data_IF_032949165110
#
_entry.id   IF_032949165110
#
_cell.length_a   1.000
_cell.length_b   1.000
_cell.length_c   1.000
_cell.angle_alpha   90.00
_cell.angle_beta   90.00
_cell.angle_gamma   90.00
#
_symmetry.space_group_name_H-M   'P 1'
#
loop_
_entity.id
_entity.type
_entity.pdbx_description
1 polymer ?
#
# COMPACT_ATOMS: atom_id res chain seq x y z
N UNK A 1 9.78 2.36 -22.93
CA UNK A 1 8.64 1.25 -22.55
C UNK A 1 8.41 -0.08 -22.92
N UNK A 2 9.42 -0.70 -23.45
CA UNK A 2 9.95 -2.27 -23.78
C UNK A 2 10.64 -2.30 -22.20
N UNK A 3 12.11 -1.63 -22.02
CA UNK A 3 13.00 -1.86 -21.04
C UNK A 3 12.40 -1.73 -19.80
N UNK A 4 11.01 -0.81 -19.06
CA UNK A 4 10.24 -0.28 -18.17
C UNK A 4 9.56 -1.43 -17.98
N UNK A 5 9.01 -2.36 -18.94
CA UNK A 5 8.43 -3.44 -18.60
C UNK A 5 8.95 -4.85 -18.70
N UNK A 6 9.88 -4.96 -18.68
CA UNK A 6 11.25 -5.93 -18.54
C UNK A 6 11.33 -5.59 -16.88
N UNK A 7 11.63 -4.30 -16.69
CA UNK A 7 11.92 -4.34 -15.06
C UNK A 7 11.13 -4.35 -13.99
N UNK A 8 9.76 -3.95 -14.44
CA UNK A 8 8.24 -4.23 -13.94
C UNK A 8 8.34 -5.71 -13.63
N UNK A 9 8.32 -6.69 -14.10
CA UNK A 9 8.49 -8.17 -14.77
C UNK A 9 9.10 -8.57 -13.35
N UNK A 10 11.08 -7.99 -13.22
CA UNK A 10 11.54 -9.20 -12.55
C UNK A 10 11.71 -8.14 -11.37
N UNK A 11 10.84 -6.72 -10.94
CA UNK A 11 10.40 -6.43 -9.80
C UNK A 11 8.90 -7.52 -9.06
N UNK A 12 7.88 -7.52 -9.65
CA UNK A 12 6.93 -8.45 -9.10
C UNK A 12 7.63 -9.89 -8.80
N UNK A 13 8.63 -10.42 -9.75
CA UNK A 13 9.50 -11.80 -9.23
C UNK A 13 10.36 -11.68 -8.20
N UNK A 14 11.56 -10.79 -8.16
CA UNK A 14 11.83 -10.48 -6.80
C UNK A 14 11.34 -10.44 -5.76
N UNK A 15 10.36 -9.15 -5.62
CA UNK A 15 9.31 -9.64 -4.61
C UNK A 15 8.54 -10.09 -3.90
N UNK A 16 8.43 -11.26 -5.14
CA UNK A 16 7.76 -12.59 -4.34
C UNK A 16 8.47 -13.46 -3.78
N UNK A 17 9.59 -13.61 -4.05
CA UNK A 17 10.42 -14.35 -3.91
C UNK A 17 11.38 -13.83 -2.80
N UNK A 18 11.62 -12.92 -1.76
CA UNK A 18 11.78 -12.55 -0.81
C UNK A 18 10.27 -12.62 0.25
N UNK A 19 9.76 -12.22 -0.58
CA UNK A 19 8.20 -12.37 0.74
C UNK A 19 8.06 -13.57 1.29
N UNK A 20 8.39 -14.98 -0.11
CA UNK A 20 8.34 -16.16 0.49
C UNK A 20 9.08 -16.38 1.45
N UNK A 21 10.72 -16.02 1.62
CA UNK A 21 11.70 -16.20 2.77
C UNK A 21 11.09 -15.43 3.78
N UNK A 22 10.35 -14.34 3.76
CA UNK A 22 10.01 -13.82 5.23
C UNK A 22 8.72 -14.28 5.58
N UNK A 23 7.84 -14.75 4.94
CA UNK A 23 6.55 -15.16 5.45
C UNK A 23 6.76 -17.07 5.91
N UNK A 24 7.52 -17.46 5.22
CA UNK A 24 7.74 -19.28 5.43
C UNK A 24 8.41 -19.13 6.48
N UNK A 25 9.03 -18.71 7.29
CA UNK A 25 9.83 -18.01 8.85
C UNK A 25 8.86 -17.75 9.69
N UNK A 26 7.68 -17.49 9.46
CA UNK A 26 6.90 -17.16 10.46
C UNK A 26 6.73 -15.22 10.98
N UNK A 27 5.61 -14.81 11.96
CA UNK A 27 5.38 -13.68 11.97
C UNK A 27 6.39 -12.95 13.57
N UNK A 28 7.03 -13.75 14.25
CA UNK A 28 8.17 -13.02 14.76
C UNK A 28 9.67 -13.50 14.33
N UNK A 29 10.00 -13.81 14.00
CA UNK A 29 11.12 -14.15 12.91
C UNK A 29 11.18 -13.79 12.06
N UNK A 30 10.46 -13.23 11.20
CA UNK A 30 10.35 -13.18 9.59
C UNK A 30 9.86 -11.50 9.14
N UNK A 31 8.55 -10.93 9.43
CA UNK A 31 7.97 -10.58 9.73
C UNK A 31 8.38 -9.41 10.72
N UNK A 32 8.03 -9.18 11.72
CA UNK A 32 8.48 -8.23 12.69
C UNK A 32 10.01 -8.02 12.90
N UNK A 33 11.29 -9.03 12.18
CA UNK A 33 12.71 -8.55 12.36
C UNK A 33 12.56 -7.75 11.34
N UNK A 34 11.69 -7.94 10.06
CA UNK A 34 11.68 -7.17 8.78
C UNK A 34 11.36 -5.97 8.98
N UNK A 35 10.40 -5.58 9.52
CA UNK A 35 10.08 -4.30 9.85
C UNK A 35 10.28 -3.23 10.87
N UNK A 36 10.95 -4.13 11.87
CA UNK A 36 11.79 -3.16 12.74
C UNK A 36 12.55 -2.77 11.90
N UNK A 37 13.32 -3.37 10.55
CA UNK A 37 14.51 -2.78 10.11
C UNK A 37 14.04 -1.67 9.16
N UNK A 38 13.04 -2.50 8.17
CA UNK A 38 12.55 -0.92 7.11
C UNK A 38 12.04 -0.10 7.20
N UNK A 39 11.24 -0.16 8.47
CA UNK A 39 10.30 0.92 9.18
C UNK A 39 11.33 1.94 8.97
N UNK A 40 12.11 2.05 9.66
CA UNK A 40 13.24 3.17 10.71
C UNK A 40 14.01 3.48 8.80
N UNK A 41 14.60 2.78 8.25
CA UNK A 41 14.81 3.16 6.84
C UNK A 41 14.21 3.98 6.06
N UNK A 42 12.95 3.83 5.60
CA UNK A 42 11.79 3.90 5.10
C UNK A 42 11.56 5.51 5.57
N UNK A 43 11.23 5.87 7.06
CA UNK A 43 11.61 7.42 7.44
C UNK A 43 12.69 8.09 7.23
N UNK A 44 13.69 7.52 7.26
CA UNK A 44 14.94 8.36 6.84
C UNK A 44 15.03 8.86 5.42
N UNK A 45 14.81 7.68 4.63
CA UNK A 45 14.73 8.40 3.33
C UNK A 45 13.29 9.24 2.94
N UNK A 46 12.12 8.99 3.57
CA UNK A 46 11.28 10.14 3.39
C UNK A 46 11.06 11.40 3.82
N UNK A 47 12.54 11.32 4.90
CA UNK A 47 12.79 13.05 5.64
C UNK A 47 13.64 13.86 4.36
N UNK A 48 14.84 12.45 3.77
CA UNK A 48 15.78 13.13 3.36
C UNK A 48 15.13 13.92 1.68
N UNK A 49 14.03 13.33 1.03
CA UNK A 49 13.09 13.84 -0.05
C UNK A 49 12.50 14.74 0.58
N UNK A 50 11.95 14.85 1.62
CA UNK A 50 11.07 16.13 2.11
C UNK A 50 11.99 17.34 2.30
N UNK A 51 13.47 17.41 2.81
CA UNK A 51 13.92 18.33 3.02
C UNK A 51 14.46 18.86 1.43
N UNK A 52 14.86 17.55 0.46
CA UNK A 52 14.90 17.79 -0.61
C UNK A 52 13.99 18.45 -1.36
N UNK A 53 12.67 18.63 -1.45
CA UNK A 53 11.72 18.91 -2.00
C UNK A 53 11.46 20.11 -1.81
N UNK A 54 11.43 20.64 -0.50
CA UNK A 54 11.39 21.91 0.32
C UNK A 54 12.38 22.84 -0.74
N UNK A 55 13.32 22.14 -0.75
CA UNK A 55 15.19 23.43 -1.50
C UNK A 55 14.30 23.55 -2.72
N UNK A 56 13.50 23.29 -3.60
CA UNK A 56 13.52 23.42 -4.91
C UNK A 56 12.78 24.87 -4.73
N UNK A 57 13.37 25.20 -6.18
CA UNK A 57 12.53 26.83 -6.61
C UNK A 57 11.00 27.01 -6.42
N UNK A 58 10.02 26.55 -6.72
CA UNK A 58 8.77 26.90 -6.58
C UNK A 58 8.05 25.95 -5.55
N UNK A 59 8.67 25.19 -4.88
CA UNK A 59 8.34 24.13 -3.81
C UNK A 59 7.18 25.22 -2.90
N UNK A 60 6.79 26.46 -2.62
CA UNK A 60 5.92 27.25 -2.29
C UNK A 60 4.34 27.27 -2.73
N UNK A 61 4.86 27.27 -4.22
CA UNK A 61 3.21 26.60 -4.98
C UNK A 61 2.46 25.33 -4.78
N UNK A 62 3.21 24.41 -5.47
CA UNK A 62 3.41 23.08 -4.99
C UNK A 62 2.76 22.59 -3.14
N UNK A 63 3.38 23.27 -2.22
CA UNK A 63 3.12 23.16 -1.03
C UNK A 63 1.39 24.07 -0.79
N UNK A 64 1.07 25.23 -1.53
CA UNK A 64 -0.19 25.88 -1.71
C UNK A 64 -1.20 25.30 -2.28
N UNK A 65 -1.00 24.86 -3.32
CA UNK A 65 -1.67 23.22 -4.31
C UNK A 65 -2.21 22.52 -3.17
N UNK A 66 -1.29 21.75 -2.33
CA UNK A 66 -1.60 20.51 -1.56
C UNK A 66 -2.07 20.87 -0.53
N UNK A 67 -1.79 22.24 0.40
CA UNK A 67 -2.33 22.60 1.57
C UNK A 67 -3.87 23.32 1.41
N UNK A 68 -3.57 24.21 0.45
CA UNK A 68 -4.58 24.90 0.29
C UNK A 68 -6.40 24.27 0.24
N UNK A 69 -7.10 24.26 1.13
CA UNK A 69 -8.34 23.45 0.97
C UNK A 69 -9.30 24.34 0.17
N UNK A 70 -10.14 23.71 -1.10
CA UNK A 70 -10.64 24.27 -1.77
C UNK A 70 -11.94 23.41 -1.18
N UNK A 71 -13.29 23.86 -0.73
CA UNK A 71 -14.48 23.28 -0.08
C UNK A 71 -15.59 23.31 -1.12
N UNK A 72 -15.19 24.08 -2.15
CA UNK A 72 -16.13 24.22 -3.75
C UNK A 72 -15.75 22.98 -4.48
N UNK A 73 -15.11 21.89 -4.43
CA UNK A 73 -14.73 20.99 -4.63
C UNK A 73 -15.14 19.70 -4.48
N UNK A 74 -16.04 19.97 -3.19
CA UNK A 74 -16.52 18.48 -2.40
C UNK A 74 -17.26 17.90 -3.26
N UNK A 75 -17.46 16.89 -3.81
CA UNK A 75 -18.53 16.29 -3.92
C UNK A 75 -19.06 14.93 -3.58
N UNK A 76 -20.03 14.48 -3.20
CA UNK A 76 -20.22 12.70 -3.05
C UNK A 76 -19.13 12.01 -3.44
N UNK A 77 -18.96 11.99 -4.95
CA UNK A 77 -18.00 11.49 -5.10
C UNK A 77 -16.52 11.05 -4.66
N UNK A 78 -16.12 12.47 -4.60
CA UNK A 78 -15.06 12.63 -3.59
C UNK A 78 -14.79 12.39 -2.21
N UNK A 79 -15.96 11.96 -1.80
CA UNK A 79 -16.46 11.91 -0.52
C UNK A 79 -16.27 10.14 -0.22
N UNK A 80 -16.44 9.55 -0.99
CA UNK A 80 -16.79 8.04 -1.35
C UNK A 80 -14.95 7.51 -1.64
N UNK A 81 -14.54 8.36 -2.77
CA UNK A 81 -13.50 8.34 -2.81
C UNK A 81 -12.41 8.45 -1.68
N UNK A 82 -12.64 9.62 -1.07
CA UNK A 82 -11.44 9.94 0.16
C UNK A 82 -11.88 8.94 1.39
N UNK A 83 -13.12 8.12 1.36
CA UNK A 83 -13.85 6.99 2.33
C UNK A 83 -12.66 5.78 1.81
N UNK A 84 -13.23 5.60 0.56
CA UNK A 84 -11.86 4.20 0.11
C UNK A 84 -10.90 4.08 0.37
N UNK A 85 -10.09 5.28 0.03
CA UNK A 85 -8.41 5.74 0.43
C UNK A 85 -8.70 5.04 1.75
N UNK A 86 -8.76 6.06 2.43
CA UNK A 86 -8.77 5.93 4.22
C UNK A 86 -8.98 4.30 4.24
N UNK A 87 -9.89 3.54 4.18
CA UNK A 87 -9.52 1.88 3.84
C UNK A 87 -8.52 0.79 3.39
N UNK A 88 -8.04 1.56 2.32
CA UNK A 88 -7.53 1.38 1.73
C UNK A 88 -5.85 1.71 2.85
N UNK A 89 -5.56 2.55 3.12
CA UNK A 89 -4.51 3.20 3.55
C UNK A 89 -4.52 2.32 4.72
N UNK A 90 -5.55 2.57 5.99
CA UNK A 90 -5.62 2.08 7.26
C UNK A 90 -5.50 0.58 7.03
N UNK A 91 -5.56 -0.44 5.86
CA UNK A 91 -5.86 -1.60 5.96
C UNK A 91 -7.22 -2.57 6.42
N UNK A 92 -7.87 -1.31 6.64
CA UNK A 92 -9.54 -2.06 7.25
C UNK A 92 -10.31 -2.17 6.05
N UNK A 93 -11.00 -3.76 6.25
CA UNK A 93 -12.04 -4.49 5.72
C UNK A 93 -10.75 -5.60 5.03
N UNK A 94 -9.85 -5.40 5.03
CA UNK A 94 -9.12 -6.63 4.42
C UNK A 94 -8.48 -7.80 5.36
N UNK A 95 -9.08 -7.53 6.69
CA UNK A 95 -8.66 -8.89 7.49
C UNK A 95 -7.43 -8.72 8.22
N UNK A 96 -6.42 -8.03 7.44
CA UNK A 96 -5.32 -7.36 8.31
C UNK A 96 -5.12 -7.32 9.64
N UNK A 97 -5.68 -6.37 9.95
CA UNK A 97 -6.22 -6.35 11.34
C UNK A 97 -6.71 -7.11 12.39
N UNK A 98 -7.51 -7.59 11.77
CA UNK A 98 -8.15 -8.75 12.69
C UNK A 98 -6.67 -9.92 13.19
N UNK A 99 -6.16 -10.11 11.70
CA UNK A 99 -4.93 -11.45 11.12
C UNK A 99 -3.74 -10.64 12.92
N UNK A 100 -3.76 -9.71 12.86
CA UNK A 100 -2.49 -9.01 13.85
C UNK A 100 -2.75 -9.03 15.19
N UNK A 101 -4.29 -8.84 14.96
CA UNK A 101 -5.15 -8.55 16.80
C UNK A 101 -4.51 -10.00 17.49
N UNK A 102 -5.38 -11.02 16.81
CA UNK A 102 -5.06 -12.28 17.24
C UNK A 102 -3.53 -13.15 17.62
N UNK A 103 -2.39 -11.96 17.02
CA UNK A 103 -1.19 -12.24 17.68
C UNK A 103 -0.60 -11.40 18.78
N UNK A 104 -1.70 -10.37 19.00
CA UNK A 104 -1.50 -9.19 20.22
C UNK A 104 -1.14 -9.50 21.44
N UNK A 105 -0.76 -9.53 22.35
CA UNK A 105 -0.86 -10.02 24.06
C UNK A 105 -1.93 -9.24 24.71
N UNK A 106 -2.22 -9.75 25.88
CA UNK A 106 -3.39 -9.69 26.31
C UNK A 106 -2.70 -7.87 27.06
N UNK A 107 -2.12 -7.52 27.38
CA UNK A 107 -1.44 -6.27 27.82
C UNK A 107 -1.88 -5.05 26.42
N UNK A 108 -1.76 -5.14 24.90
CA UNK A 108 -2.52 -4.37 24.27
C UNK A 108 -2.99 -3.41 24.66
N UNK A 109 -2.69 -1.99 24.55
CA UNK A 109 -3.54 -0.98 24.93
C UNK A 109 -4.62 -0.83 23.47
N UNK A 110 -5.44 -0.98 22.53
CA UNK A 110 -5.72 -1.59 21.88
C UNK A 110 -6.23 0.01 20.90
N UNK A 111 -6.91 0.75 21.68
CA UNK A 111 -7.06 2.24 21.43
C UNK A 111 -5.74 3.03 21.13
N UNK A 112 -4.76 2.60 21.99
CA UNK A 112 -3.81 3.70 21.82
C UNK A 112 -2.99 3.01 20.66
N UNK A 113 -3.16 2.05 19.99
CA UNK A 113 -2.20 1.45 18.61
C UNK A 113 -3.03 1.80 17.64
N UNK A 114 -4.60 1.83 17.77
CA UNK A 114 -5.40 2.42 16.36
C UNK A 114 -5.18 3.69 16.02
N UNK A 115 -4.95 4.61 17.34
CA UNK A 115 -4.52 5.94 16.94
C UNK A 115 -3.36 6.07 16.55
N UNK A 116 -2.64 5.58 17.40
CA UNK A 116 -1.20 5.65 16.96
C UNK A 116 -0.67 4.97 15.03
N UNK A 117 -0.99 4.11 14.74
CA UNK A 117 -1.33 3.24 14.02
C UNK A 117 -1.81 4.55 12.58
N UNK A 118 -3.02 5.16 12.98
CA UNK A 118 -3.91 6.14 12.16
C UNK A 118 -3.36 7.71 12.44
N UNK A 119 -2.61 8.09 12.91
CA UNK A 119 -1.74 9.39 12.97
C UNK A 119 -0.69 9.14 12.35
N UNK A 120 -0.04 8.24 12.23
CA UNK A 120 1.71 7.48 12.06
C UNK A 120 1.24 7.54 9.98
N UNK A 121 -0.09 6.79 9.92
CA UNK A 121 -0.48 6.61 8.42
C UNK A 121 -0.33 7.76 7.72
N UNK A 122 -1.27 9.06 8.32
CA UNK A 122 -1.90 10.25 8.00
C UNK A 122 -0.54 11.48 7.71
N UNK A 123 0.55 10.87 9.15
CA UNK A 123 1.68 11.60 8.70
C UNK A 123 2.48 10.93 7.39
N UNK A 124 2.66 10.37 7.03
CA UNK A 124 3.28 9.70 6.04
C UNK A 124 2.78 10.31 4.61
N UNK A 125 1.31 10.22 4.60
CA UNK A 125 0.65 10.78 3.25
C UNK A 125 0.80 12.08 3.42
N UNK A 126 1.23 12.94 4.27
CA UNK A 126 1.30 14.31 3.91
C UNK A 126 2.73 14.38 3.88
N UNK A 127 3.45 14.22 4.57
CA UNK A 127 4.80 14.23 3.49
C UNK A 127 5.39 13.26 2.41
N UNK A 128 4.32 12.34 1.95
CA UNK A 128 4.80 11.97 0.57
C UNK A 128 3.94 13.37 -0.02
N UNK A 129 2.80 13.98 0.35
CA UNK A 129 2.33 15.05 -0.57
C UNK A 129 3.52 16.11 -0.53
N UNK A 130 3.59 16.01 0.43
CA UNK A 130 4.87 17.24 0.28
C UNK A 130 6.33 17.03 -0.13
N UNK A 131 6.83 16.26 -0.18
CA UNK A 131 7.50 15.79 -1.57
C UNK A 131 7.17 15.34 -2.87
N UNK A 132 5.93 14.75 -3.36
CA UNK A 132 5.68 15.09 -4.47
C UNK A 132 4.68 16.31 -5.47
N UNK A 133 4.17 16.89 -5.00
CA UNK A 133 3.45 18.39 -5.40
C UNK A 133 4.59 19.49 -5.65
N UNK A 134 5.74 19.77 -4.12
CA UNK A 134 6.88 20.40 -4.99
C UNK A 134 7.50 20.38 -6.14
N UNK A 135 7.73 18.74 -5.93
CA UNK A 135 8.60 18.66 -6.94
C UNK A 135 8.25 18.65 -8.30
N UNK A 136 6.99 17.91 -8.86
CA UNK A 136 5.73 18.54 -9.91
C UNK A 136 5.97 19.53 -10.37
N UNK A 137 5.43 20.66 -9.21
CA UNK A 137 5.31 22.02 -9.70
C UNK A 137 6.48 23.06 -10.10
N UNK A 138 7.92 22.44 -9.06
CA UNK A 138 9.12 22.88 -9.90
C UNK A 138 9.86 22.72 -11.18
N UNK A 139 9.21 20.97 -11.60
CA UNK A 139 9.55 20.94 -12.68
C UNK A 139 8.41 21.16 -13.98
N UNK A 140 7.29 21.80 -13.88
CA UNK A 140 6.39 22.31 -14.70
C UNK A 140 6.08 20.68 -15.35
N UNK A 141 5.60 20.24 -14.53
CA UNK A 141 5.01 18.69 -15.07
C UNK A 141 3.46 18.60 -14.32
N UNK A 142 2.65 18.45 -14.95
CA UNK A 142 1.38 18.14 -14.91
C UNK A 142 1.11 16.97 -13.37
N UNK A 143 0.35 17.43 -12.52
CA UNK A 143 0.26 16.38 -11.55
C UNK A 143 -0.82 15.76 -12.26
N UNK A 144 -0.41 14.60 -13.05
CA UNK A 144 -1.10 13.20 -13.50
C UNK A 144 -1.48 12.39 -11.86
N UNK A 145 -2.68 12.06 -12.12
CA UNK A 145 -3.73 11.36 -11.05
C UNK A 145 -2.83 9.58 -11.27
N UNK A 146 -2.62 8.71 -10.64
CA UNK A 146 -2.42 7.09 -10.94
C UNK A 146 -1.07 6.96 -10.89
N UNK A 147 -0.80 5.37 -11.29
CA UNK A 147 0.38 4.71 -11.44
C UNK A 147 1.51 6.01 -11.97
N UNK A 148 1.02 6.68 -13.24
CA UNK A 148 1.80 7.59 -14.11
C UNK A 148 2.25 8.31 -13.33
N UNK A 149 1.72 8.78 -12.42
CA UNK A 149 2.89 9.69 -11.43
C UNK A 149 4.09 9.50 -10.63
N UNK A 150 3.80 7.51 -10.08
CA UNK A 150 4.95 7.31 -10.01
C UNK A 150 6.27 6.87 -10.19
N UNK A 151 5.45 6.45 -11.83
CA UNK A 151 6.66 5.86 -12.45
C UNK A 151 7.45 6.06 -13.62
N UNK A 152 6.24 7.33 -13.98
CA UNK A 152 6.49 8.08 -15.35
C UNK A 152 6.74 9.44 -14.69
N UNK A 153 6.16 10.00 -14.07
CA UNK A 153 6.17 11.79 -13.77
C UNK A 153 7.67 11.84 -12.73
N UNK A 154 7.86 11.09 -11.88
CA UNK A 154 8.48 11.37 -10.46
C UNK A 154 10.02 10.84 -11.53
N UNK A 155 10.28 10.07 -12.06
CA UNK A 155 11.63 9.51 -12.83
C UNK A 155 12.13 10.84 -13.65
N UNK A 156 11.46 11.01 -14.28
CA UNK A 156 11.13 12.42 -15.26
C UNK A 156 11.75 13.94 -14.68
N UNK A 157 11.21 13.60 -13.04
CA UNK A 157 11.67 14.86 -12.65
C UNK A 157 12.84 14.66 -11.54
N UNK A 158 13.44 13.60 -11.45
CA UNK A 158 14.34 13.03 -10.85
C UNK A 158 15.57 13.54 -11.98
N UNK A 159 15.40 13.03 -13.48
CA UNK A 159 16.44 13.43 -14.25
C UNK A 159 16.88 14.43 -14.36
N UNK A 160 16.22 16.08 -14.45
CA UNK A 160 16.05 17.32 -14.38
C UNK A 160 16.69 17.33 -12.93
N UNK A 161 17.05 16.62 -12.05
CA UNK A 161 17.83 17.20 -10.86
C UNK A 161 19.28 16.62 -10.83
N UNK A 162 20.25 17.71 -9.92
CA UNK A 162 21.35 17.32 -10.21
C UNK A 162 21.45 15.59 -9.30
N UNK A 163 22.89 14.69 -9.85
CA UNK A 163 22.97 13.97 -9.44
C UNK A 163 21.39 12.47 -9.25
N UNK A 164 20.83 12.90 -10.37
CA UNK A 164 19.82 12.08 -11.05
C UNK A 164 19.55 10.58 -10.79
N UNK A 165 21.33 9.65 -10.95
CA UNK A 165 20.91 8.39 -10.44
C UNK A 165 20.81 8.44 -8.71
N UNK A 166 21.16 8.94 -8.48
CA UNK A 166 20.72 8.57 -6.98
C UNK A 166 19.97 8.87 -6.49
N UNK A 167 19.12 10.11 -6.80
CA UNK A 167 17.79 10.76 -6.38
C UNK A 167 16.33 9.35 -7.29
N UNK A 168 16.68 9.25 -7.79
CA UNK A 168 15.78 7.74 -8.55
C UNK A 168 16.08 6.44 -7.82
N UNK A 169 17.11 6.44 -7.56
CA UNK A 169 18.02 5.29 -6.90
C UNK A 169 17.26 5.07 -5.17
N UNK A 170 17.34 5.99 -4.51
CA UNK A 170 16.70 6.13 -3.74
C UNK A 170 15.18 6.19 -3.35
N UNK A 171 14.50 6.93 -3.99
CA UNK A 171 13.14 6.71 -4.34
C UNK A 171 12.75 5.55 -4.72
N UNK A 172 13.27 4.64 -5.86
CA UNK A 172 12.84 2.96 -5.82
C UNK A 172 13.09 2.37 -4.55
N UNK A 173 14.47 2.62 -4.31
CA UNK A 173 14.70 1.62 -3.05
C UNK A 173 13.10 1.90 -1.83
N UNK A 174 12.97 3.55 -1.38
CA UNK A 174 11.63 3.82 -0.72
C UNK A 174 10.54 2.86 -1.07
N UNK A 175 10.41 2.99 -2.78
CA UNK A 175 9.07 2.17 -2.69
C UNK A 175 9.34 0.86 -2.49
N UNK A 176 10.55 -0.02 -3.25
CA UNK A 176 10.85 -1.12 -3.10
C UNK A 176 10.32 -1.33 -1.19
N UNK A 177 10.87 -0.69 -0.58
CA UNK A 177 10.72 -1.36 0.98
C UNK A 177 9.49 -0.83 1.64
N UNK A 178 8.41 0.14 0.80
CA UNK A 178 7.24 0.56 1.40
C UNK A 178 6.16 -0.86 0.19
N UNK A 179 6.51 -1.30 -0.36
CA UNK A 179 5.42 -2.43 -0.87
C UNK A 179 6.22 -3.78 -0.78
N UNK A 180 7.35 -4.42 -0.05
CA UNK A 180 7.23 -4.98 0.99
C UNK A 180 6.49 -5.57 2.10
N UNK A 181 6.81 -4.42 2.48
CA UNK A 181 5.90 -4.25 4.10
C UNK A 181 5.19 -4.98 3.68
N UNK A 182 3.67 -3.67 2.89
CA UNK A 182 2.57 -4.17 2.64
C UNK A 182 2.03 -5.57 1.87
N UNK A 183 3.20 -6.01 1.13
CA UNK A 183 2.84 -7.13 0.48
C UNK A 183 2.80 -8.54 1.51
N UNK A 184 4.11 -8.66 2.36
CA UNK A 184 3.88 -9.38 3.60
C UNK A 184 2.75 -9.64 4.43
N UNK A 185 2.23 -8.28 4.77
CA UNK A 185 1.00 -8.03 5.36
C UNK A 185 -0.34 -8.53 4.95
N UNK A 186 -0.77 -8.74 3.24
CA UNK A 186 -1.76 -9.03 2.81
C UNK A 186 -1.22 -10.77 2.33
N UNK A 187 0.29 -10.94 2.07
CA UNK A 187 0.37 -12.37 2.23
C UNK A 187 -0.14 -13.16 3.42
N UNK A 188 0.36 -12.36 4.91
CA UNK A 188 0.02 -13.09 5.81
C UNK A 188 -1.47 -13.73 5.81
N UNK A 189 -2.59 -12.47 5.66
CA UNK A 189 -3.82 -12.64 6.09
C UNK A 189 -4.48 -13.86 5.38
N UNK A 190 -3.97 -14.19 3.99
CA UNK A 190 -4.45 -15.48 2.65
C UNK A 190 -3.35 -16.71 3.53
N UNK A 191 -2.30 -16.63 3.88
CA UNK A 191 -1.61 -17.57 4.26
C UNK A 191 -2.50 -18.11 5.78
N UNK A 192 -2.86 -17.05 6.86
CA UNK A 192 -3.44 -17.98 8.11
C UNK A 192 -4.78 -18.03 7.48
N UNK A 193 -5.62 -18.08 7.04
CA UNK A 193 -7.01 -18.36 6.13
C UNK A 193 -6.43 -19.84 5.45
N UNK A 194 -5.57 -20.13 4.89
CA UNK A 194 -5.26 -21.83 4.55
C UNK A 194 -4.68 -22.56 5.33
N UNK A 195 -3.99 -21.79 6.16
CA UNK A 195 -3.71 -22.41 7.81
C UNK A 195 -4.95 -22.61 8.26
N UNK A 196 -5.82 -22.32 8.98
CA UNK A 196 -6.89 -22.35 9.93
C UNK A 196 -8.00 -23.40 8.78
N UNK A 197 -8.40 -22.61 7.80
CA UNK A 197 -9.57 -23.70 7.22
C UNK A 197 -9.24 -24.92 6.40
N UNK A 198 -7.47 -24.53 5.55
CA UNK A 198 -7.56 -25.99 4.95
C UNK A 198 -6.57 -26.86 6.00
N UNK A 199 -6.41 -26.35 6.87
CA UNK A 199 -5.47 -27.11 7.33
C UNK A 199 -3.60 -27.10 7.27
N UNK A 200 -3.32 -26.33 6.44
CA UNK A 200 -1.87 -26.67 5.30
C UNK A 200 -1.12 -26.22 6.09
N UNK A 201 -0.16 -27.14 6.18
CA UNK A 201 1.21 -26.51 6.81
C UNK A 201 1.77 -25.34 6.20
N UNK A 202 2.05 -24.40 6.80
CA UNK A 202 2.68 -22.52 6.65
C UNK A 202 3.49 -22.60 5.50
N UNK A 203 4.69 -23.75 4.84
CA UNK A 203 4.93 -23.95 3.72
C UNK A 203 4.51 -23.88 2.68
N UNK A 204 3.81 -24.97 3.11
CA UNK A 204 2.22 -25.08 1.74
C UNK A 204 1.07 -24.06 1.52
N UNK A 205 1.09 -23.35 2.43
CA UNK A 205 0.11 -22.50 2.43
C UNK A 205 0.51 -21.03 1.89
N UNK A 206 1.72 -20.90 1.96
CA UNK A 206 2.74 -20.05 1.46
C UNK A 206 2.99 -20.14 -0.16
N UNK A 207 3.45 -21.21 -0.54
CA UNK A 207 3.66 -21.22 -1.54
C UNK A 207 2.58 -21.63 -2.32
N UNK A 208 1.18 -22.18 -2.12
CA UNK A 208 0.01 -22.21 -2.83
C UNK A 208 -0.55 -20.60 -3.27
N UNK A 209 -0.12 -19.85 -2.00
CA UNK A 209 -0.71 -18.15 -1.70
C UNK A 209 0.56 -17.58 -3.62
N UNK A 210 1.56 -17.76 -2.99
CA UNK A 210 2.93 -17.08 -4.43
C UNK A 210 2.39 -17.04 -5.72
N UNK A 211 1.94 -18.78 -5.78
CA UNK A 211 1.33 -19.03 -7.15
C UNK A 211 0.29 -18.47 -8.08
N UNK A 212 -0.94 -18.48 -6.50
CA UNK A 212 -2.27 -18.16 -7.22
C UNK A 212 -1.34 -15.81 -7.49
N UNK A 213 -1.01 -15.65 -6.60
CA UNK A 213 -0.29 -14.01 -6.70
C UNK A 213 0.07 -13.95 -7.96
N UNK A 214 1.26 -15.02 -8.03
CA UNK A 214 2.58 -14.56 -9.25
C UNK A 214 1.22 -14.77 -10.46
N UNK A 215 0.14 -15.49 -10.77
CA UNK A 215 -0.47 -15.46 -12.11
C UNK A 215 -1.23 -14.48 -12.45
N UNK A 216 -2.11 -13.89 -10.80
CA UNK A 216 -2.91 -12.75 -10.75
C UNK A 216 -2.23 -11.68 -11.66
N UNK A 217 -0.69 -11.38 -10.82
CA UNK A 217 -0.24 -10.02 -10.77
C UNK A 217 0.46 -10.42 -12.52
N UNK A 218 0.67 -11.12 -13.05
CA UNK A 218 1.01 -11.69 -14.50
C UNK A 218 -0.29 -10.74 -15.57
N UNK A 219 -1.48 -11.39 -15.24
CA UNK A 219 -2.27 -10.93 -15.78
C UNK A 219 -2.78 -9.22 -15.76
N UNK A 220 -2.81 -8.63 -14.55
CA UNK A 220 -2.75 -7.56 -14.29
C UNK A 220 -0.96 -6.77 -14.78
N UNK A 221 -0.19 -7.38 -14.77
CA UNK A 221 0.71 -6.40 -15.67
C UNK A 221 0.80 -6.52 -16.89
N UNK A 222 0.35 -7.71 -17.50
CA UNK A 222 -0.27 -7.87 -19.06
C UNK A 222 -1.31 -6.85 -19.50
N UNK A 223 -2.26 -6.26 -18.59
CA UNK A 223 -3.32 -5.54 -18.91
C UNK A 223 -3.05 -4.16 -19.18
N UNK A 224 -1.67 -3.88 -18.38
CA UNK A 224 -1.59 -2.35 -19.08
C UNK A 224 -0.77 -2.35 -19.54
N UNK A 225 -0.23 -3.52 -20.62
CA UNK A 225 0.76 -3.74 -21.57
C UNK A 225 0.07 -4.22 -22.72
N UNK A 226 0.50 -5.38 -22.98
CA UNK A 226 0.33 -5.94 -24.38
C UNK A 226 -1.41 -6.58 -24.70
N UNK A 227 -2.25 -6.42 -23.38
CA UNK A 227 -3.56 -6.77 -23.44
C UNK A 227 -4.91 -5.42 -22.76
N UNK A 228 -3.90 -4.00 -23.01
CA UNK A 228 -4.75 -2.70 -23.02
C UNK A 228 -5.68 -2.36 -23.74
N UNK A 229 -6.02 -2.89 -25.11
CA UNK A 229 -7.20 -3.31 -25.84
C UNK A 229 -8.26 -3.84 -25.06
N UNK A 230 -7.79 -4.81 -24.45
CA UNK A 230 -9.03 -5.84 -23.58
C UNK A 230 -9.60 -5.06 -22.16
N UNK A 231 -11.10 -4.37 -22.72
CA UNK A 231 -11.85 -3.11 -21.57
C UNK A 231 -12.45 -4.58 -20.89
N UNK A 232 -12.97 -3.90 -19.30
CA UNK A 232 -13.84 -4.77 -18.64
C UNK A 232 -14.79 -3.76 -18.21
N UNK A 233 -16.47 -3.73 -18.65
CA UNK A 233 -16.91 -2.46 -18.46
C UNK A 233 -16.20 -1.15 -18.45
N UNK A 234 -15.19 -0.68 -19.86
CA UNK A 234 -14.56 -0.21 -20.18
C UNK A 234 -13.20 0.44 -19.62
N UNK A 235 -12.86 -0.02 -18.77
CA UNK A 235 -11.65 -0.38 -17.58
C UNK A 235 -10.66 -1.36 -18.26
N UNK A 236 -9.43 -0.74 -18.03
CA UNK A 236 -8.50 -2.16 -18.40
C UNK A 236 -8.84 -3.03 -16.91
N UNK A 237 -8.02 -4.36 -17.50
CA UNK A 237 -8.09 -4.98 -16.38
C UNK A 237 -7.50 -5.15 -14.95
N UNK A 238 -6.47 -4.21 -15.11
CA UNK A 238 -6.13 -3.67 -14.04
C UNK A 238 -6.70 -2.54 -12.98
N UNK A 239 -6.99 -1.76 -13.91
CA UNK A 239 -8.30 -0.70 -13.00
C UNK A 239 -9.75 -1.47 -12.87
N UNK A 240 -9.90 -2.18 -13.18
CA UNK A 240 -11.23 -3.00 -12.77
C UNK A 240 -11.21 -3.58 -11.71
N UNK A 241 -10.14 -4.40 -11.37
CA UNK A 241 -9.32 -4.98 -10.12
C UNK A 241 -9.42 -4.41 -9.09
N UNK A 242 -8.80 -2.69 -9.60
CA UNK A 242 -8.65 -1.27 -8.45
C UNK A 242 -9.76 -1.16 -8.50
N UNK A 243 -10.49 -0.78 -8.68
CA UNK A 243 -12.39 -0.79 -8.53
C UNK A 243 -12.96 -1.55 -7.88
N UNK A 244 -12.66 -2.98 -8.12
CA UNK A 244 -13.38 -3.81 -7.30
C UNK A 244 -13.34 -4.01 -5.97
N UNK A 245 -11.79 -3.57 -5.71
CA UNK A 245 -11.05 -4.15 -4.55
C UNK A 245 -11.28 -2.86 -3.63
N UNK A 246 -10.51 -1.62 -4.04
CA UNK A 246 -10.70 -0.91 -3.35
C UNK A 246 -12.45 0.26 -2.92
N UNK A 247 -13.21 0.17 -4.05
CA UNK A 247 -14.26 0.82 -3.91
C UNK A 247 -15.68 0.09 -3.57
N UNK A 248 -15.66 -1.23 -3.51
CA UNK A 248 -16.78 -2.04 -3.35
C UNK A 248 -15.64 -3.55 -2.23
N UNK A 249 -14.98 -4.06 -2.76
CA UNK A 249 -15.14 -5.06 -1.31
C UNK A 249 -14.19 -4.42 -0.42
N UNK A 250 -13.45 -3.34 -0.07
CA UNK A 250 -12.71 -3.35 1.25
C UNK A 250 -13.67 -2.32 2.00
N UNK A 251 -14.86 -0.97 1.90
CA UNK A 251 -15.81 -0.31 2.69
C UNK A 251 -16.94 -1.49 2.67
N UNK A 252 -16.92 -2.64 1.89
CA UNK A 252 -18.37 -3.68 2.30
C UNK A 252 -17.55 -4.50 3.00
N UNK A 253 -16.73 -5.30 3.39
CA UNK A 253 -15.55 -5.91 4.29
C UNK A 253 -15.87 -5.35 5.43
N UNK A 254 -15.27 -4.38 5.39
CA UNK A 254 -15.47 -3.11 6.91
C UNK A 254 -16.43 -3.79 7.12
N UNK A 255 -17.21 -3.54 6.20
CA UNK A 255 -18.95 -2.95 7.71
C UNK A 255 -19.37 -4.44 7.72
N UNK A 256 -19.12 -5.52 6.99
CA UNK A 256 -19.40 -7.04 7.40
C UNK A 256 -18.87 -7.34 8.26
N UNK A 257 -17.22 -6.76 8.73
CA UNK A 257 -16.64 -7.01 9.63
C UNK A 257 -16.74 -6.38 11.14
N UNK A 258 -17.40 -5.31 10.81
CA UNK A 258 -17.92 -4.50 11.51
C UNK A 258 -19.25 -4.72 12.60
N UNK A 259 -20.13 -5.18 11.41
CA UNK A 259 -20.94 -5.86 12.01
C UNK A 259 -21.01 -7.31 12.58
N UNK A 260 -20.36 -8.22 12.07
CA UNK A 260 -19.66 -9.37 12.56
C UNK A 260 -18.76 -9.67 14.50
N UNK A 261 -18.29 -8.55 13.97
CA UNK A 261 -17.80 -7.99 15.53
C UNK A 261 -18.53 -7.61 16.58
N UNK A 262 -19.64 -6.58 16.11
CA UNK A 262 -20.69 -6.66 16.83
C UNK A 262 -22.27 -7.49 17.50
N UNK A 263 -22.04 -8.39 16.73
CA UNK A 263 -22.70 -9.64 16.92
C UNK A 263 -22.24 -10.73 17.28
N UNK A 264 -20.85 -10.81 17.50
CA UNK A 264 -20.60 -11.85 18.47
C UNK A 264 -20.38 -11.89 19.62
N UNK A 265 -21.05 -12.69 20.64
CA UNK A 265 -21.03 -12.76 22.04
C UNK A 265 -20.07 -12.85 22.29
N UNK A 266 -19.69 -11.58 23.51
CA UNK A 266 -18.10 -11.34 24.15
C UNK A 266 -17.76 -12.59 25.05
N UNK A 267 -16.74 -12.95 25.20
CA UNK A 267 -15.97 -14.13 25.91
C UNK A 267 -16.86 -13.94 27.20
N UNK A 268 -17.43 -12.43 27.65
CA UNK A 268 -17.92 -12.43 29.45
C UNK A 268 -19.12 -12.57 29.17
N UNK A 269 -20.04 -12.72 27.62
CA UNK A 269 -21.57 -13.00 27.55
C UNK A 269 -21.41 -14.39 28.14
N UNK A 270 -20.66 -15.63 27.79
CA UNK A 270 -20.42 -16.97 27.38
C UNK A 270 -19.90 -17.15 28.59
N UNK A 271 -19.54 -16.34 29.59
CA UNK A 271 -18.86 -16.86 30.99
C UNK A 271 -20.21 -16.72 32.26
N UNK A 272 -21.27 -16.34 31.88
CA UNK A 272 -22.09 -16.03 33.02
C UNK A 272 -23.11 -16.89 32.36
N UNK A 273 -23.23 -17.64 31.92
CA UNK A 273 -24.35 -18.70 31.89
C UNK A 273 -23.38 -20.16 31.73
#
# INVERSE_FOLDING_TARGET
LHSLRRRQRQMCIRDSFINYIIISKGVQKGIEKMSNILMPILFIILIVFCIRSLTLPEANEGLKFFLHPDFSKITPQVIVRAMGQAFFSLSLGMGILITYSSYFNNKTHLIKTASTVAILDTTVAILAGVIIFPAVFSYGVDPVAGPDLVFVTLPNVFNQMPVSALWSALFFLLLTVAALTSTVSLFEVAVAFFINHMHLSRKKATRTMMIIVAILSTVCSLSIGSWSHIRIFGKTIFDACDYFSAIILLPVGGLLISCLLYTSPSPRDISGS
#
